data_IF_885224951178
#
_entry.id   IF_885224951178
#
_cell.length_a   1.000
_cell.length_b   1.000
_cell.length_c   1.000
_cell.angle_alpha   90.00
_cell.angle_beta   90.00
_cell.angle_gamma   90.00
#
_symmetry.space_group_name_H-M   'P 1'
#
loop_
_entity.id
_entity.type
_entity.pdbx_description
1 polymer ?
#
# COMPACT_ATOMS: atom_id res chain seq x y z
N UNK A 1 42.82 -56.34 41.28
CA UNK A 1 41.97 -55.69 40.89
C UNK A 1 42.21 -54.92 40.12
N UNK A 2 41.53 -54.67 38.87
CA UNK A 2 42.07 -53.43 37.80
C UNK A 2 41.37 -52.23 38.35
N UNK A 3 41.75 -51.13 38.24
CA UNK A 3 41.66 -49.99 38.09
C UNK A 3 40.80 -49.36 37.44
N UNK A 4 39.45 -49.19 36.89
CA UNK A 4 38.37 -48.49 36.18
C UNK A 4 39.23 -47.40 36.16
N UNK A 5 39.79 -46.96 34.71
CA UNK A 5 40.27 -45.56 34.10
C UNK A 5 38.89 -44.71 34.09
N UNK A 6 39.44 -43.54 34.82
CA UNK A 6 38.97 -42.31 34.75
C UNK A 6 38.28 -41.70 33.28
N UNK A 7 38.49 -41.91 32.32
CA UNK A 7 38.41 -41.77 30.69
C UNK A 7 36.94 -41.41 30.60
N UNK A 8 36.05 -42.27 31.15
CA UNK A 8 34.81 -42.28 30.73
C UNK A 8 33.80 -41.26 31.16
N UNK A 9 34.03 -40.14 31.78
CA UNK A 9 33.22 -39.16 32.34
C UNK A 9 33.46 -38.02 31.65
N UNK A 10 34.21 -38.11 30.94
CA UNK A 10 34.95 -36.87 29.84
C UNK A 10 34.27 -36.65 28.75
N UNK A 11 33.29 -37.98 27.84
CA UNK A 11 32.48 -38.07 26.55
C UNK A 11 31.14 -37.61 27.34
N UNK A 12 30.77 -37.09 28.19
CA UNK A 12 29.44 -36.51 28.34
C UNK A 12 29.38 -35.15 28.26
N UNK A 13 30.27 -34.33 28.36
CA UNK A 13 30.42 -32.76 28.26
C UNK A 13 30.61 -32.49 27.39
N UNK A 14 30.59 -33.12 26.12
CA UNK A 14 30.62 -32.12 24.74
C UNK A 14 29.80 -32.51 24.01
N UNK A 15 28.66 -32.31 24.53
CA UNK A 15 27.06 -31.93 23.88
C UNK A 15 27.63 -30.07 24.26
N UNK A 16 28.49 -29.79 23.26
CA UNK A 16 28.16 -28.53 22.50
C UNK A 16 26.61 -28.00 22.79
N UNK A 17 26.13 -27.42 23.21
CA UNK A 17 24.54 -26.80 23.01
C UNK A 17 24.97 -25.75 22.16
N UNK A 18 24.49 -26.11 20.77
CA UNK A 18 25.10 -25.33 19.52
C UNK A 18 23.83 -24.33 20.28
N UNK A 19 24.67 -22.91 20.04
CA UNK A 19 23.65 -21.62 19.59
C UNK A 19 22.77 -21.64 18.34
N UNK A 20 21.66 -21.78 19.09
CA UNK A 20 20.40 -21.57 18.31
C UNK A 20 19.98 -20.14 18.06
N UNK A 21 20.13 -19.39 16.83
CA UNK A 21 19.24 -18.42 16.67
C UNK A 21 17.72 -18.79 16.95
N UNK A 22 17.16 -17.07 17.39
CA UNK A 22 15.96 -17.33 17.92
C UNK A 22 14.39 -17.04 16.48
N UNK A 23 13.36 -17.56 16.38
CA UNK A 23 13.15 -17.56 15.37
C UNK A 23 12.71 -16.06 14.95
N UNK A 24 12.34 -15.53 13.45
CA UNK A 24 12.14 -14.39 12.75
C UNK A 24 10.27 -14.50 13.34
N UNK A 25 9.95 -13.09 13.68
CA UNK A 25 8.43 -12.66 13.64
C UNK A 25 7.92 -11.96 12.03
N UNK A 26 7.08 -12.33 12.21
CA UNK A 26 6.23 -11.09 11.05
C UNK A 26 5.17 -10.69 11.73
N UNK A 27 4.58 -9.42 11.15
CA UNK A 27 3.33 -8.47 11.89
C UNK A 27 3.18 -7.53 11.16
N UNK A 28 1.91 -7.16 10.54
CA UNK A 28 1.21 -6.56 9.59
C UNK A 28 0.96 -4.97 10.25
N UNK A 29 1.87 -3.91 9.66
CA UNK A 29 1.28 -2.30 9.90
C UNK A 29 0.45 -1.44 9.26
N UNK A 30 -0.82 -1.27 9.67
CA UNK A 30 -1.64 -0.06 9.04
C UNK A 30 -0.77 1.17 9.35
N UNK A 31 -0.99 1.66 7.70
CA UNK A 31 -0.73 2.88 7.57
C UNK A 31 -1.70 3.84 6.46
N UNK A 32 -1.51 4.97 6.60
CA UNK A 32 -2.68 5.94 6.42
C UNK A 32 -1.52 5.97 5.06
N UNK A 33 -2.25 6.67 4.14
CA UNK A 33 -1.83 7.10 2.98
C UNK A 33 -1.03 8.43 3.02
N UNK A 34 -1.66 9.48 3.77
CA UNK A 34 -0.98 10.48 3.89
C UNK A 34 0.16 10.46 5.16
N UNK A 35 0.03 9.39 5.66
CA UNK A 35 1.55 8.82 6.46
C UNK A 35 2.91 8.64 5.77
N UNK A 36 2.39 8.41 4.53
CA UNK A 36 3.41 7.93 3.45
C UNK A 36 4.52 9.34 2.98
N UNK A 37 3.91 10.56 3.26
CA UNK A 37 4.65 11.26 2.52
C UNK A 37 5.46 11.73 3.06
N UNK A 38 6.29 11.71 4.91
CA UNK A 38 7.30 11.81 5.38
C UNK A 38 7.90 10.86 6.14
N UNK A 39 9.14 11.08 7.17
CA UNK A 39 9.27 9.47 7.99
C UNK A 39 8.72 10.03 8.71
N UNK A 40 8.06 9.16 9.66
CA UNK A 40 7.19 9.13 10.64
C UNK A 40 8.01 7.93 11.95
N UNK A 41 7.71 8.03 13.13
CA UNK A 41 8.05 7.32 14.53
C UNK A 41 6.52 6.98 14.71
N UNK A 42 6.48 5.72 14.72
CA UNK A 42 5.32 5.21 15.28
C UNK A 42 5.52 3.52 16.25
N UNK A 43 4.81 3.87 17.74
CA UNK A 43 4.98 3.03 18.40
C UNK A 43 4.13 1.91 18.09
N UNK A 44 5.26 0.38 17.91
CA UNK A 44 4.71 -0.73 17.82
C UNK A 44 4.36 -1.52 19.04
N UNK A 45 3.14 -2.26 18.53
CA UNK A 45 3.18 -3.25 20.34
C UNK A 45 2.86 -4.49 19.61
N UNK A 46 3.58 -5.66 19.88
CA UNK A 46 3.59 -6.69 19.37
C UNK A 46 3.62 -7.84 20.85
N UNK A 47 3.06 -9.40 20.55
CA UNK A 47 3.98 -10.26 21.75
C UNK A 47 4.76 -11.08 21.24
N UNK A 48 5.79 -11.22 22.07
CA UNK A 48 6.97 -12.69 21.81
C UNK A 48 6.21 -13.67 22.51
N UNK A 49 6.01 -14.45 21.53
CA UNK A 49 6.25 -16.62 21.92
C UNK A 49 6.91 -16.34 22.80
N UNK A 50 6.84 -17.05 23.74
CA UNK A 50 7.79 -17.96 24.37
C UNK A 50 7.89 -19.33 24.53
N UNK A 51 8.24 -20.21 24.23
CA UNK A 51 8.41 -21.59 23.64
C UNK A 51 9.09 -22.18 24.71
N UNK A 52 8.24 -23.49 25.29
CA UNK A 52 8.87 -24.87 26.32
C UNK A 52 9.42 -25.49 25.36
N UNK A 53 10.20 -26.59 25.83
CA UNK A 53 11.31 -27.61 25.77
C UNK A 53 11.02 -28.46 24.86
N UNK A 54 9.12 -28.75 25.08
CA UNK A 54 8.37 -29.25 23.61
C UNK A 54 8.05 -28.30 22.34
N UNK A 55 8.99 -26.91 21.91
CA UNK A 55 8.36 -26.09 20.66
C UNK A 55 6.97 -25.69 21.07
N UNK A 56 5.93 -25.53 22.01
CA UNK A 56 5.04 -25.18 22.09
C UNK A 56 4.99 -23.62 23.23
N UNK A 57 3.89 -22.68 22.88
CA UNK A 57 4.06 -21.29 22.89
C UNK A 57 3.59 -21.80 24.15
N UNK A 58 4.24 -21.42 25.57
CA UNK A 58 4.18 -21.32 26.97
C UNK A 58 3.39 -20.24 27.57
N UNK A 59 3.95 -18.80 27.07
CA UNK A 59 3.78 -17.65 27.26
C UNK A 59 3.80 -16.49 25.94
N UNK A 60 3.47 -15.25 26.51
CA UNK A 60 3.72 -14.16 25.43
C UNK A 60 3.97 -13.09 26.23
N UNK A 61 5.31 -12.39 26.39
CA UNK A 61 5.21 -11.37 26.09
C UNK A 61 5.56 -9.85 25.44
N UNK A 62 4.41 -9.44 25.82
CA UNK A 62 4.17 -7.93 25.22
C UNK A 62 5.56 -7.39 25.35
N UNK A 63 5.25 -6.33 24.24
CA UNK A 63 7.27 -5.88 23.80
C UNK A 63 6.60 -4.67 22.65
N UNK A 64 6.97 -3.47 23.77
CA UNK A 64 6.44 -1.98 22.33
C UNK A 64 8.02 -1.45 22.11
N UNK A 65 8.01 -1.38 20.50
CA UNK A 65 8.83 -0.46 19.72
C UNK A 65 8.61 0.52 19.25
N UNK A 66 9.43 1.57 19.50
CA UNK A 66 9.91 2.97 18.48
C UNK A 66 10.47 2.41 17.15
N UNK A 67 9.17 2.52 15.78
CA UNK A 67 9.92 2.74 14.68
C UNK A 67 9.85 3.39 13.66
N UNK A 68 11.10 4.01 12.86
CA UNK A 68 11.05 4.51 12.24
C UNK A 68 10.33 3.88 9.85
N UNK A 69 9.31 4.44 10.01
CA UNK A 69 8.72 3.91 8.43
C UNK A 69 8.88 5.30 7.65
N UNK A 70 10.07 4.65 6.77
CA UNK A 70 10.58 6.32 6.15
C UNK A 70 9.28 6.35 4.93
N UNK A 71 9.53 7.31 4.50
CA UNK A 71 9.18 8.26 3.06
C UNK A 71 8.66 7.25 1.96
N UNK A 72 7.36 7.22 1.44
CA UNK A 72 6.94 6.62 0.44
C UNK A 72 7.15 4.92 0.25
N UNK A 73 6.81 4.95 1.43
CA UNK A 73 6.88 3.44 1.57
C UNK A 73 5.58 2.56 0.72
N UNK A 74 5.64 1.46 0.51
CA UNK A 74 4.93 0.62 -0.49
C UNK A 74 3.58 -0.20 0.14
N UNK A 75 2.64 -0.54 -0.34
CA UNK A 75 2.10 -1.68 0.37
C UNK A 75 2.55 -3.29 0.02
N UNK A 76 2.53 -3.91 0.76
CA UNK A 76 3.68 -4.99 0.84
C UNK A 76 5.05 -4.66 1.11
N UNK A 77 5.62 -3.70 1.25
CA UNK A 77 6.92 -3.28 1.42
C UNK A 77 7.11 -4.06 3.37
N UNK A 78 8.51 -4.59 2.81
CA UNK A 78 8.35 -5.43 4.11
C UNK A 78 10.42 -4.48 4.96
N UNK A 79 9.88 -4.12 6.28
CA UNK A 79 11.21 -3.58 7.20
C UNK A 79 11.17 -4.62 8.22
N UNK A 80 12.97 -4.49 8.09
CA UNK A 80 13.59 -5.50 8.55
C UNK A 80 13.63 -4.84 10.38
N UNK A 81 13.49 -5.19 11.50
CA UNK A 81 13.64 -4.73 12.17
C UNK A 81 14.62 -5.87 13.31
N UNK A 82 16.45 -5.81 13.39
CA UNK A 82 17.40 -7.05 13.63
C UNK A 82 17.08 -6.62 15.49
N UNK A 83 17.16 -8.57 15.39
CA UNK A 83 16.74 -8.69 17.02
C UNK A 83 15.60 -8.72 17.76
N UNK A 84 15.04 -8.10 16.82
CA UNK A 84 13.68 -7.99 17.63
C UNK A 84 12.20 -9.33 17.59
N UNK A 85 12.75 -10.21 17.08
CA UNK A 85 12.19 -11.70 16.99
C UNK A 85 12.42 -12.50 18.36
N UNK A 86 12.12 -14.01 18.38
CA UNK A 86 11.77 -14.56 19.71
C UNK A 86 13.64 -14.62 20.36
N UNK A 87 13.91 -14.84 21.55
CA UNK A 87 15.27 -15.39 22.13
C UNK A 87 15.71 -16.38 21.35
N UNK A 88 16.93 -16.51 21.11
CA UNK A 88 17.66 -17.31 20.54
C UNK A 88 18.07 -18.81 21.89
N UNK A 89 18.36 -19.71 21.56
CA UNK A 89 18.40 -20.58 22.50
C UNK A 89 20.11 -20.90 22.99
N UNK A 90 20.70 -21.12 24.20
CA UNK A 90 21.98 -21.30 24.52
C UNK A 90 22.81 -20.34 24.43
N UNK A 91 22.24 -18.81 24.31
CA UNK A 91 22.73 -17.72 24.16
C UNK A 91 23.50 -16.98 22.16
N UNK A 92 22.22 -17.99 22.00
CA UNK A 92 22.16 -17.42 20.52
C UNK A 92 21.78 -16.43 20.28
N UNK A 93 22.42 -15.81 18.96
CA UNK A 93 20.77 -14.44 18.49
C UNK A 93 19.73 -14.51 18.81
N UNK A 94 19.47 -13.28 19.07
CA UNK A 94 17.80 -13.39 18.47
C UNK A 94 17.59 -13.22 17.15
N UNK A 95 16.37 -13.95 16.85
CA UNK A 95 15.28 -13.78 15.66
C UNK A 95 15.27 -12.10 15.06
N UNK A 96 14.67 -11.90 14.31
CA UNK A 96 14.36 -10.54 13.44
C UNK A 96 13.13 -9.92 13.28
N UNK A 97 12.65 -9.19 13.78
CA UNK A 97 11.40 -8.73 13.47
C UNK A 97 11.22 -8.25 12.32
N UNK A 98 10.16 -8.50 11.49
CA UNK A 98 9.13 -7.99 9.77
C UNK A 98 8.44 -7.10 10.05
N UNK A 99 8.68 -6.03 9.78
CA UNK A 99 7.15 -5.29 9.56
C UNK A 99 6.67 -5.25 8.13
N UNK A 100 5.24 -5.94 8.00
CA UNK A 100 4.68 -5.67 6.56
C UNK A 100 3.79 -4.52 6.19
N UNK A 101 4.40 -3.44 5.63
CA UNK A 101 3.55 -2.07 5.48
C UNK A 101 2.64 -2.65 5.11
N UNK A 102 0.84 -2.49 5.48
CA UNK A 102 0.07 -2.86 4.55
C UNK A 102 -0.58 -1.14 4.85
N UNK A 103 -1.11 -0.46 3.48
CA UNK A 103 -1.55 0.83 3.51
C UNK A 103 -3.00 0.62 3.30
N UNK A 104 -4.09 1.26 4.13
CA UNK A 104 -5.39 1.14 4.36
C UNK A 104 -6.18 1.95 3.13
N UNK A 105 -6.96 1.42 2.56
CA UNK A 105 -7.57 2.18 1.79
C UNK A 105 -8.05 3.36 2.03
N UNK A 106 -8.04 4.31 0.43
CA UNK A 106 -7.93 6.05 0.81
C UNK A 106 -9.66 6.23 0.35
N UNK A 107 -10.45 7.04 0.75
CA UNK A 107 -11.35 7.24 -0.07
C UNK A 107 -11.81 7.92 -1.55
N UNK A 108 -10.57 8.82 -1.97
CA UNK A 108 -9.99 9.05 -2.92
C UNK A 108 -8.99 8.86 -4.17
N UNK A 109 -8.16 7.90 -3.09
CA UNK A 109 -7.12 7.56 -4.25
C UNK A 109 -6.68 5.78 -4.35
N UNK A 110 -6.75 5.30 -5.61
CA UNK A 110 -6.07 3.93 -5.53
C UNK A 110 -5.12 3.55 -5.88
N UNK A 111 -4.18 2.86 -5.20
CA UNK A 111 -2.88 2.52 -5.23
C UNK A 111 -2.58 1.69 -5.93
N UNK A 112 -1.55 2.20 -7.39
CA UNK A 112 -0.99 1.03 -8.48
C UNK A 112 0.86 1.55 -8.60
N UNK A 113 0.76 0.39 -6.96
CA UNK A 113 2.91 0.61 -7.15
C UNK A 113 3.27 1.96 -6.85
N UNK A 114 3.70 2.50 -7.02
CA UNK A 114 4.82 4.24 -6.91
C UNK A 114 3.12 5.15 -7.09
N UNK A 115 2.31 4.52 -8.14
CA UNK A 115 1.68 6.09 -8.31
C UNK A 115 -0.19 5.64 -7.62
N UNK A 116 -0.55 6.80 -8.04
CA UNK A 116 -2.12 6.98 -7.70
C UNK A 116 -3.07 7.01 -8.46
N UNK A 117 -4.01 6.52 -8.51
CA UNK A 117 -5.37 6.97 -9.01
C UNK A 117 -6.59 7.75 -8.47
N UNK A 118 -6.95 8.60 -9.51
CA UNK A 118 -8.11 9.29 -8.83
C UNK A 118 -9.67 9.45 -9.61
N UNK A 119 -10.86 9.15 -9.19
CA UNK A 119 -11.90 9.16 -10.52
C UNK A 119 -11.99 10.52 -10.58
N UNK A 120 -12.19 11.43 -11.74
CA UNK A 120 -12.12 12.47 -12.15
C UNK A 120 -13.60 12.94 -12.84
N UNK A 121 -14.48 12.97 -12.23
CA UNK A 121 -15.88 13.30 -12.73
C UNK A 121 -15.98 14.48 -13.10
N UNK A 122 -16.41 14.34 -14.32
CA UNK A 122 -16.40 15.62 -15.40
C UNK A 122 -17.93 15.52 -16.23
N UNK A 123 -18.65 16.52 -16.11
CA UNK A 123 -19.85 17.38 -16.86
C UNK A 123 -19.66 16.40 -18.70
N UNK A 124 -20.42 15.83 -19.64
CA UNK A 124 -20.40 15.79 -20.73
C UNK A 124 -19.68 17.29 -21.42
N UNK A 125 -20.50 18.32 -21.01
CA UNK A 125 -19.96 19.15 -21.87
C UNK A 125 -18.51 19.97 -21.36
N UNK A 126 -17.77 19.51 -20.43
CA UNK A 126 -16.73 19.61 -19.85
C UNK A 126 -15.80 18.29 -20.55
N UNK A 127 -16.02 17.60 -20.86
CA UNK A 127 -15.31 16.23 -21.53
C UNK A 127 -15.28 16.66 -22.96
N UNK A 128 -16.42 17.24 -23.22
CA UNK A 128 -16.62 17.66 -25.18
C UNK A 128 -15.74 18.80 -25.00
N UNK A 129 -15.98 20.02 -24.69
CA UNK A 129 -15.24 21.40 -24.84
C UNK A 129 -14.70 21.45 -24.08
N UNK A 130 -13.84 20.67 -23.25
CA UNK A 130 -12.35 20.98 -22.66
C UNK A 130 -12.59 21.97 -21.43
N UNK A 131 -12.22 21.80 -20.19
CA UNK A 131 -12.06 22.35 -18.86
C UNK A 131 -10.89 22.49 -18.39
N UNK A 132 -11.04 23.15 -17.71
CA UNK A 132 -9.71 23.16 -16.34
C UNK A 132 -10.41 23.10 -15.23
N UNK A 133 -10.08 22.07 -14.22
CA UNK A 133 -11.14 21.07 -13.29
C UNK A 133 -9.45 21.48 -11.71
N UNK A 134 -10.39 20.93 -10.83
CA UNK A 134 -9.23 21.51 -9.81
C UNK A 134 -9.34 20.09 -9.40
N UNK A 135 -8.07 19.08 -9.09
CA UNK A 135 -7.80 17.84 -8.94
C UNK A 135 -6.98 18.05 -7.59
N UNK A 136 -7.63 17.57 -6.47
CA UNK A 136 -6.81 16.87 -4.96
C UNK A 136 -5.79 16.15 -5.49
N UNK A 137 -4.55 16.42 -4.25
CA UNK A 137 -3.68 15.30 -4.70
C UNK A 137 -3.01 15.03 -3.27
N UNK A 138 -2.03 14.44 -2.60
CA UNK A 138 -2.07 14.25 -1.73
C UNK A 138 -1.91 15.54 -0.30
N UNK A 139 -0.98 16.78 -1.17
CA UNK A 139 -0.54 17.51 -0.32
C UNK A 139 -1.21 18.93 -0.80
N UNK A 140 -1.59 18.92 -2.08
CA UNK A 140 -2.34 20.32 -2.15
C UNK A 140 -3.60 20.10 -3.78
N UNK A 141 -4.30 21.10 -3.72
CA UNK A 141 -5.34 20.93 -5.13
C UNK A 141 -4.06 21.50 -5.69
N UNK A 142 -4.58 21.43 -7.54
CA UNK A 142 -4.16 21.22 -8.43
C UNK A 142 -5.05 21.54 -9.81
N UNK A 143 -4.76 22.50 -10.41
CA UNK A 143 -5.36 22.88 -11.99
C UNK A 143 -5.14 21.94 -12.79
N UNK A 144 -5.75 21.03 -13.27
CA UNK A 144 -5.93 19.99 -14.45
C UNK A 144 -6.92 20.60 -15.67
N UNK A 145 -5.73 20.99 -16.86
CA UNK A 145 -6.48 21.09 -18.28
C UNK A 145 -6.86 19.73 -18.85
N UNK A 146 -8.15 19.52 -18.85
CA UNK A 146 -9.02 18.52 -19.38
C UNK A 146 -8.93 18.73 -21.10
N UNK A 147 -8.69 18.10 -22.39
CA UNK A 147 -8.90 18.45 -23.56
C UNK A 147 -9.72 18.36 -23.79
N UNK A 148 -10.36 19.04 -24.87
CA UNK A 148 -11.89 18.84 -25.80
C UNK A 148 -11.76 17.62 -26.24
N UNK A 149 -12.81 16.71 -26.41
CA UNK A 149 -12.90 15.40 -26.79
C UNK A 149 -12.68 14.69 -25.85
N UNK A 150 -12.28 14.40 -24.60
CA UNK A 150 -11.99 13.49 -23.57
C UNK A 150 -13.08 12.62 -23.42
N UNK A 151 -12.38 11.33 -23.01
CA UNK A 151 -13.51 9.73 -23.18
C UNK A 151 -13.53 9.56 -21.93
N UNK A 152 -14.59 8.93 -21.41
CA UNK A 152 -14.79 8.29 -20.10
C UNK A 152 -13.47 7.01 -20.31
N UNK A 153 -13.15 7.02 -19.13
CA UNK A 153 -11.81 5.73 -18.93
C UNK A 153 -10.36 6.36 -19.16
N UNK A 154 -10.23 7.40 -20.21
CA UNK A 154 -9.08 8.37 -20.14
C UNK A 154 -8.56 8.46 -18.98
N UNK A 155 -7.22 8.18 -18.91
CA UNK A 155 -6.19 8.32 -18.06
C UNK A 155 -5.24 9.94 -17.95
N UNK A 156 -5.71 11.00 -17.57
CA UNK A 156 -4.61 12.41 -17.68
C UNK A 156 -3.43 11.92 -16.42
N UNK A 157 -2.08 11.84 -17.19
CA UNK A 157 -1.20 11.82 -15.98
C UNK A 157 -0.89 13.11 -15.29
N UNK A 158 -0.38 12.94 -14.60
CA UNK A 158 0.00 15.05 -13.38
C UNK A 158 1.16 14.35 -12.79
N UNK A 159 2.43 14.52 -13.29
CA UNK A 159 3.85 14.29 -12.96
C UNK A 159 4.13 14.47 -11.61
N UNK A 160 4.67 13.59 -11.10
CA UNK A 160 5.29 13.50 -9.70
C UNK A 160 4.32 14.02 -9.07
N UNK A 161 3.30 13.57 -9.02
CA UNK A 161 1.68 13.64 -7.58
C UNK A 161 1.59 12.36 -7.32
N UNK A 162 2.20 11.38 -7.18
CA UNK A 162 1.77 9.81 -6.93
C UNK A 162 2.98 10.11 -5.14
N UNK A 163 3.18 8.50 -4.69
CA UNK A 163 4.24 7.96 -3.70
C UNK A 163 5.74 8.99 -4.22
N UNK A 164 5.99 9.41 -3.53
CA UNK A 164 7.71 9.82 -3.20
C UNK A 164 8.76 8.71 -2.37
N UNK A 165 9.10 7.74 -2.77
CA UNK A 165 10.14 7.06 -2.20
C UNK A 165 11.59 7.81 -2.51
N UNK A 166 12.59 7.76 -1.68
CA UNK A 166 14.01 7.65 -1.83
C UNK A 166 14.69 7.84 -3.47
N UNK A 167 13.95 6.38 -3.71
CA UNK A 167 14.47 6.39 -5.41
C UNK A 167 13.53 6.86 -6.45
N UNK A 168 12.08 6.91 -5.57
CA UNK A 168 11.24 6.92 -6.83
C UNK A 168 10.82 7.88 -6.83
N UNK A 169 9.55 8.32 -7.45
CA UNK A 169 8.87 9.52 -7.62
C UNK A 169 7.53 8.84 -8.27
N UNK A 170 6.15 8.70 -8.05
CA UNK A 170 4.89 8.19 -9.14
C UNK A 170 4.23 9.54 -9.27
N UNK A 171 3.44 8.58 -10.38
CA UNK A 171 2.87 10.01 -10.90
C UNK A 171 1.14 10.11 -10.28
N UNK A 172 0.24 10.85 -10.42
CA UNK A 172 -1.17 10.81 -10.42
C UNK A 172 -1.74 10.11 -11.56
N UNK A 173 -2.46 9.60 -11.80
CA UNK A 173 -3.44 9.49 -12.79
C UNK A 173 -4.97 10.28 -12.42
N UNK A 174 -5.39 10.96 -13.34
CA UNK A 174 -6.80 11.28 -12.94
C UNK A 174 -7.57 10.19 -14.32
N UNK A 175 -8.30 9.68 -13.89
CA UNK A 175 -9.23 8.15 -14.47
C UNK A 175 -10.60 8.95 -14.91
N UNK A 176 -10.86 10.21 -16.60
CA UNK A 176 -12.25 10.51 -16.43
C UNK A 176 -13.35 9.33 -16.28
N UNK A 177 -14.91 10.14 -15.85
CA UNK A 177 -15.62 9.28 -15.59
C UNK A 177 -16.30 10.52 -15.77
N UNK A 178 -17.40 10.55 -17.13
CA UNK A 178 -18.25 11.60 -17.41
C UNK A 178 -19.39 11.62 -16.88
N UNK A 179 -20.25 12.22 -16.06
CA UNK A 179 -21.19 12.10 -15.05
C UNK A 179 -22.80 13.14 -15.48
N UNK A 180 -23.53 12.27 -15.79
CA UNK A 180 -25.23 13.31 -16.19
C UNK A 180 -25.49 13.52 -15.29
N UNK A 181 -26.05 15.24 -14.97
CA UNK A 181 -27.06 15.87 -14.27
C UNK A 181 -27.93 14.74 -13.57
N UNK A 182 -28.12 14.99 -12.19
CA UNK A 182 -28.99 14.20 -12.02
C UNK A 182 -30.80 14.37 -12.72
N UNK A 183 -31.03 15.71 -12.49
CA UNK A 183 -32.42 16.14 -12.72
C UNK A 183 -32.18 17.35 -14.06
N UNK A 184 -32.14 17.21 -15.18
CA UNK A 184 -32.17 18.09 -16.18
C UNK A 184 -33.57 18.87 -15.98
N UNK A 185 -33.80 20.13 -15.74
CA UNK A 185 -35.04 21.22 -16.20
C UNK A 185 -35.13 20.80 -17.67
N UNK A 186 -36.51 21.42 -17.93
CA UNK A 186 -36.53 21.73 -19.11
C UNK A 186 -36.22 22.40 -20.23
N UNK A 187 -35.42 23.19 -19.93
CA UNK A 187 -34.89 23.92 -20.96
C UNK A 187 -33.46 23.14 -21.18
N UNK A 188 -32.73 22.60 -20.45
CA UNK A 188 -31.57 21.45 -20.25
C UNK A 188 -32.20 20.67 -21.55
N UNK A 189 -33.51 19.82 -21.41
CA UNK A 189 -33.81 19.07 -21.86
C UNK A 189 -33.71 19.39 -23.68
N UNK A 190 -34.48 20.48 -24.29
CA UNK A 190 -34.29 21.08 -25.13
C UNK A 190 -32.94 20.78 -25.91
N UNK A 191 -32.15 21.41 -24.69
CA UNK A 191 -30.67 21.85 -25.21
C UNK A 191 -30.23 20.24 -25.74
N UNK A 192 -30.59 19.62 -24.96
CA UNK A 192 -30.09 17.65 -25.08
C UNK A 192 -30.59 17.23 -26.29
N UNK A 193 -31.94 17.87 -26.50
CA UNK A 193 -33.03 16.90 -27.61
C UNK A 193 -32.26 17.86 -29.15
N UNK A 194 -31.62 18.76 -29.00
CA UNK A 194 -31.25 19.52 -30.18
C UNK A 194 -29.62 19.05 -30.31
N UNK A 195 -28.90 18.54 -29.12
CA UNK A 195 -27.37 18.41 -29.42
C UNK A 195 -27.70 16.71 -30.15
N UNK A 196 -28.99 15.49 -29.72
CA UNK A 196 -28.68 14.31 -30.54
C UNK A 196 -29.46 14.24 -31.69
N UNK A 197 -29.96 15.87 -32.28
CA UNK A 197 -30.36 16.07 -33.19
C UNK A 197 -29.43 15.67 -34.07
N UNK A 198 -28.61 17.43 -34.06
CA UNK A 198 -26.94 17.60 -34.88
C UNK A 198 -26.26 16.01 -34.84
N UNK A 199 -26.33 15.86 -33.70
CA UNK A 199 -25.33 14.19 -33.74
C UNK A 199 -26.15 12.99 -34.31
N UNK A 200 -27.21 13.35 -35.16
CA UNK A 200 -27.60 11.82 -35.16
C UNK A 200 -27.53 10.64 -35.80
N UNK A 201 -26.20 11.46 -36.86
CA UNK A 201 -25.51 9.96 -37.12
C UNK A 201 -24.11 9.19 -36.15
N UNK A 202 -24.25 9.64 -35.16
CA UNK A 202 -23.50 9.22 -33.98
C UNK A 202 -24.12 8.06 -33.67
N UNK A 203 -23.39 6.78 -33.73
CA UNK A 203 -23.94 5.51 -32.62
C UNK A 203 -23.19 5.09 -32.12
N UNK A 204 -22.82 5.06 -30.52
CA UNK A 204 -22.17 4.48 -29.70
C UNK A 204 -22.21 3.06 -29.87
N UNK A 205 -22.89 2.46 -30.23
CA UNK A 205 -22.65 0.74 -30.48
C UNK A 205 -22.47 0.51 -31.37
N UNK A 206 -21.89 1.38 -32.29
CA UNK A 206 -21.74 0.42 -33.35
C UNK A 206 -20.90 -0.42 -33.83
N UNK A 207 -19.70 -0.48 -32.82
CA UNK A 207 -18.63 -1.57 -32.51
C UNK A 207 -19.37 -2.75 -32.40
N UNK A 208 -20.49 -2.73 -31.87
CA UNK A 208 -21.00 -4.30 -31.05
C UNK A 208 -21.16 -5.54 -32.16
N UNK A 209 -21.42 -5.39 -33.39
CA UNK A 209 -21.69 -6.12 -34.41
C UNK A 209 -20.28 -6.56 -34.77
N UNK A 210 -19.34 -6.48 -34.43
CA UNK A 210 -17.72 -6.65 -35.38
C UNK A 210 -17.47 -7.87 -34.20
N UNK A 211 -17.67 -8.43 -33.90
CA UNK A 211 -16.84 -10.04 -33.35
C UNK A 211 -16.46 -11.30 -33.85
#
# INVERSE_FOLDING_TARGET
>A
FPTRRSSDLRFYQRRRQHAARGHDLEIEVAVFLEETLAEQTRTISYNLPVYNVFGMIESETPKTLNVKIPAGVVDGQRIRLKGQGTPGENGGPNGDLWLVIHIAPHPLFDIVGHNLEIVLPLAPWEAALGAKVTVPTLKESILLTVPPGSQAGQRLRIKGKGLVSKTHTGDLFAVIKIVMPPKPDEKARELWQQLAAAEASFDPRKTWGKA
#
